data_IF_545961511581
#
_entry.id   IF_545961511581
#
_cell.length_a   1.000
_cell.length_b   1.000
_cell.length_c   1.000
_cell.angle_alpha   90.00
_cell.angle_beta   90.00
_cell.angle_gamma   90.00
#
_symmetry.space_group_name_H-M   'P 1'
#
loop_
_entity.id
_entity.type
_entity.pdbx_description
1 polymer ?
#
# COMPACT_ATOMS: atom_id res chain seq x y z
N UNK A 1 13.95 -13.01 -0.92
CA UNK A 1 13.28 -13.29 0.65
C UNK A 1 11.63 -13.51 0.26
N UNK A 2 11.30 -14.35 0.75
CA UNK A 2 9.39 -14.46 0.71
C UNK A 2 8.48 -13.33 1.06
N UNK A 3 7.15 -13.05 0.59
CA UNK A 3 6.45 -12.28 1.27
C UNK A 3 5.27 -13.20 0.27
N UNK A 4 3.70 -13.11 1.22
CA UNK A 4 2.76 -13.68 0.95
C UNK A 4 2.02 -13.60 -0.67
N UNK A 5 2.42 -13.14 -1.54
CA UNK A 5 2.11 -12.94 -2.80
C UNK A 5 1.90 -11.70 -3.30
N UNK A 6 1.71 -11.65 -4.70
CA UNK A 6 1.01 -10.32 -5.67
C UNK A 6 -0.27 -10.67 -5.77
N UNK A 7 -1.13 -9.70 -5.45
CA UNK A 7 -2.31 -9.55 -5.38
C UNK A 7 -3.04 -8.29 -6.36
N UNK A 8 -4.04 -8.37 -7.46
CA UNK A 8 -4.53 -7.22 -8.04
C UNK A 8 -5.50 -6.27 -7.42
N UNK A 9 -5.22 -4.78 -7.63
CA UNK A 9 -5.51 -3.98 -7.11
C UNK A 9 -7.48 -4.34 -6.89
N UNK A 10 -7.84 -5.20 -7.59
CA UNK A 10 -9.39 -5.58 -7.00
C UNK A 10 -9.24 -6.30 -6.08
N UNK A 11 -9.03 -7.70 -6.03
CA UNK A 11 -8.26 -8.46 -5.15
C UNK A 11 -7.98 -7.99 -3.68
N UNK A 12 -6.90 -6.77 -3.93
CA UNK A 12 -6.39 -5.80 -2.59
C UNK A 12 -8.01 -5.28 -1.80
N UNK A 13 -8.51 -4.54 -2.40
CA UNK A 13 -9.84 -4.00 -2.30
C UNK A 13 -11.06 -5.13 -1.63
N UNK A 14 -10.94 -6.20 -2.12
CA UNK A 14 -11.97 -6.82 -1.27
C UNK A 14 -11.58 -7.60 -0.24
N UNK A 15 -10.28 -7.21 -0.35
CA UNK A 15 -9.47 -8.42 1.24
C UNK A 15 -9.64 -7.40 2.51
N UNK A 16 -9.74 -6.16 1.97
CA UNK A 16 -9.69 -4.86 2.50
C UNK A 16 -11.01 -4.95 3.20
N UNK A 17 -11.97 -5.07 2.32
CA UNK A 17 -13.65 -4.89 2.24
C UNK A 17 -13.99 -6.28 3.23
N UNK A 18 -13.48 -7.09 3.05
CA UNK A 18 -13.55 -8.90 3.90
C UNK A 18 -13.16 -9.06 5.07
N UNK A 19 -12.07 -8.58 5.50
CA UNK A 19 -11.14 -8.12 6.70
C UNK A 19 -11.09 -6.92 7.04
N UNK A 20 -11.82 -7.40 8.40
CA UNK A 20 -11.83 -5.71 9.39
C UNK A 20 -10.64 -5.41 10.24
N UNK A 21 -9.57 -6.62 10.12
CA UNK A 21 -8.08 -6.35 10.70
C UNK A 21 -7.17 -6.18 9.87
N UNK A 22 -7.65 -6.35 8.40
CA UNK A 22 -6.50 -5.69 6.69
C UNK A 22 -6.53 -4.84 6.73
N UNK A 23 -4.87 -4.11 6.58
CA UNK A 23 -4.48 -2.93 6.78
C UNK A 23 -3.98 -2.57 5.63
N UNK A 24 -4.18 -1.10 4.47
CA UNK A 24 -3.41 -0.57 3.33
C UNK A 24 -1.92 -0.08 3.87
N UNK A 25 -0.93 -0.26 3.55
CA UNK A 25 0.08 0.67 3.49
C UNK A 25 0.49 1.31 2.22
N UNK A 26 0.39 2.31 2.16
CA UNK A 26 1.17 3.32 1.23
C UNK A 26 2.55 3.36 1.41
N UNK A 27 3.14 2.65 0.81
CA UNK A 27 4.80 2.94 1.27
C UNK A 27 5.45 3.51 -0.05
N UNK A 28 4.74 4.88 -0.62
CA UNK A 28 5.26 5.93 -1.47
C UNK A 28 6.10 6.63 -0.47
N UNK A 29 6.44 8.02 -1.98
CA UNK A 29 6.91 9.25 -0.69
C UNK A 29 5.70 10.04 -0.56
N UNK A 30 6.30 10.99 0.32
CA UNK A 30 5.41 12.20 1.00
C UNK A 30 5.22 12.95 -0.51
N UNK A 31 6.18 12.97 -1.40
CA UNK A 31 5.87 14.32 -2.60
C UNK A 31 4.63 13.73 -3.52
N UNK A 32 4.85 12.34 -3.53
CA UNK A 32 3.47 11.50 -3.88
C UNK A 32 2.56 11.03 -3.38
N UNK A 33 2.03 11.52 -2.12
CA UNK A 33 0.97 11.43 -1.59
C UNK A 33 0.35 12.78 -1.76
N UNK A 34 0.88 14.26 -1.22
CA UNK A 34 0.99 15.32 -1.88
C UNK A 34 0.27 15.87 -2.91
N UNK A 35 0.75 15.48 -3.97
CA UNK A 35 0.81 15.92 -5.47
C UNK A 35 0.20 14.95 -6.69
N UNK A 36 0.06 13.85 -6.44
CA UNK A 36 -0.50 12.94 -7.03
C UNK A 36 -1.76 12.38 -6.60
N UNK A 37 -1.81 12.09 -4.71
CA UNK A 37 -3.12 11.45 -4.48
C UNK A 37 -2.45 10.51 -3.78
N UNK A 38 -3.85 9.88 -3.24
CA UNK A 38 -3.69 8.88 -2.24
C UNK A 38 -5.04 7.69 -2.62
N UNK A 39 -5.00 6.44 -2.22
CA UNK A 39 -6.17 5.88 -1.75
C UNK A 39 -6.89 6.25 -0.79
N UNK A 40 -8.23 5.97 -1.05
CA UNK A 40 -9.71 6.40 -0.20
C UNK A 40 -9.83 5.32 0.17
N UNK A 41 -10.33 4.36 1.75
CA UNK A 41 -10.83 3.34 2.16
C UNK A 41 -11.65 3.59 3.13
N UNK A 42 -12.18 4.89 2.72
CA UNK A 42 -13.31 5.43 4.27
C UNK A 42 -14.53 4.79 3.56
N UNK A 43 -14.87 4.39 2.63
CA UNK A 43 -16.13 3.46 2.27
C UNK A 43 -16.32 2.38 2.90
N UNK A 44 -15.07 1.49 3.34
CA UNK A 44 -15.01 0.13 4.26
C UNK A 44 -15.22 0.30 5.63
N UNK A 45 -15.46 1.72 6.19
CA UNK A 45 -15.52 2.14 7.43
C UNK A 45 -16.57 1.07 8.04
N UNK A 46 -16.31 0.16 9.31
CA UNK A 46 -17.79 -0.53 9.39
C UNK A 46 -18.50 0.37 10.52
N UNK A 47 -17.92 1.23 11.30
CA UNK A 47 -18.41 2.47 12.33
C UNK A 47 -17.92 3.38 12.75
N UNK A 48 -18.40 3.94 13.21
CA UNK A 48 -17.33 5.73 13.10
C UNK A 48 -16.57 5.21 14.21
N UNK A 49 -16.52 4.07 15.39
CA UNK A 49 -15.65 4.03 16.39
C UNK A 49 -14.52 3.47 15.80
N UNK A 50 -14.65 2.39 14.50
CA UNK A 50 -13.00 2.02 13.97
C UNK A 50 -13.00 2.94 12.69
N UNK A 51 -12.34 3.49 12.25
CA UNK A 51 -12.16 4.01 11.09
C UNK A 51 -10.95 3.06 10.26
N UNK A 52 -11.56 3.08 9.18
CA UNK A 52 -10.66 2.51 8.00
C UNK A 52 -9.05 3.33 7.69
N UNK A 53 -8.50 3.12 7.85
CA UNK A 53 -7.53 4.53 7.08
C UNK A 53 -5.97 4.21 6.50
N UNK A 54 -5.84 4.61 5.31
CA UNK A 54 -4.68 4.05 5.21
C UNK A 54 -3.34 4.25 5.92
N UNK A 55 -2.39 3.83 6.12
CA UNK A 55 -0.89 3.43 6.86
C UNK A 55 0.07 4.06 5.68
N UNK A 56 0.52 5.50 5.86
CA UNK A 56 1.77 6.43 5.50
C UNK A 56 3.20 6.19 5.96
N UNK A 57 3.96 5.40 5.43
CA UNK A 57 5.16 5.09 5.55
C UNK A 57 5.78 4.92 4.11
N UNK A 58 7.00 5.83 4.28
CA UNK A 58 7.90 6.11 2.96
C UNK A 58 8.71 4.75 3.45
N UNK A 59 8.94 4.04 1.91
CA UNK A 59 10.02 3.06 1.73
C UNK A 59 11.26 3.54 1.26
N UNK A 60 11.29 4.50 0.58
CA UNK A 60 12.39 5.22 0.01
C UNK A 60 11.58 6.82 0.30
N UNK A 61 12.51 7.88 0.66
CA UNK A 61 12.20 9.13 1.05
C UNK A 61 12.48 10.11 -0.28
N UNK A 62 11.48 11.16 -0.41
CA UNK A 62 11.11 11.86 -1.29
C UNK A 62 12.83 12.57 -2.27
N UNK A 63 13.34 12.51 -1.11
CA UNK A 63 14.98 12.60 -2.19
C UNK A 63 15.37 11.18 -2.37
N UNK A 64 14.99 10.32 -2.58
CA UNK A 64 15.88 9.32 -3.06
C UNK A 64 16.49 7.98 -2.32
N UNK A 65 16.50 8.52 -1.00
CA UNK A 65 17.10 7.71 0.14
C UNK A 65 16.43 6.45 0.60
N UNK A 66 16.92 5.62 1.19
CA UNK A 66 15.80 4.43 1.21
C UNK A 66 16.00 4.98 3.10
N UNK A 67 14.68 4.61 3.48
CA UNK A 67 14.33 4.25 4.88
C UNK A 67 14.43 3.41 5.75
N UNK A 68 15.75 3.48 6.17
CA UNK A 68 16.45 2.29 7.16
C UNK A 68 15.44 2.16 8.39
N UNK A 69 14.52 2.63 8.60
CA UNK A 69 13.74 2.81 9.59
C UNK A 69 12.13 2.65 9.36
N UNK A 70 11.90 1.78 8.21
CA UNK A 70 10.96 1.04 7.43
C UNK A 70 9.69 0.49 8.39
N UNK A 71 10.84 -0.68 8.81
CA UNK A 71 10.17 -1.57 10.27
C UNK A 71 9.84 -1.14 11.45
N UNK A 72 10.46 -0.19 11.86
CA UNK A 72 10.34 0.49 13.24
C UNK A 72 9.11 1.61 12.85
N UNK A 73 8.94 2.44 11.52
CA UNK A 73 7.50 3.10 11.55
C UNK A 73 6.53 2.39 11.02
N UNK A 74 6.38 1.21 10.76
CA UNK A 74 4.88 0.61 10.42
C UNK A 74 4.58 0.31 11.99
N UNK A 75 5.74 -0.03 12.86
CA UNK A 75 5.26 -0.38 14.19
C UNK A 75 4.63 0.66 14.77
N UNK A 76 5.18 1.84 14.52
CA UNK A 76 5.24 3.41 15.29
C UNK A 76 3.59 3.96 14.85
N UNK A 77 3.25 3.29 13.77
CA UNK A 77 1.91 3.33 12.73
C UNK A 77 0.80 2.30 12.94
N UNK A 78 0.95 1.29 14.40
CA UNK A 78 0.45 0.43 14.52
C UNK A 78 0.20 -0.90 13.74
N UNK A 79 1.52 -0.91 12.89
CA UNK A 79 1.47 -2.22 11.94
C UNK A 79 2.33 -3.12 12.65
N UNK A 80 2.12 -3.90 14.06
CA UNK A 80 2.73 -4.46 14.52
C UNK A 80 3.01 -5.82 13.89
N UNK A 81 4.09 -7.03 14.15
CA UNK A 81 4.04 -8.29 14.19
C UNK A 81 2.93 -8.80 14.56
N UNK A 82 2.39 -10.16 13.57
CA UNK A 82 1.19 -10.91 14.75
C UNK A 82 0.76 -11.17 12.99
N UNK A 83 -0.38 -12.00 13.01
CA UNK A 83 -1.25 -12.66 11.96
C UNK A 83 -2.31 -11.68 11.74
N UNK A 84 -1.84 -10.63 10.77
CA UNK A 84 -3.13 -9.40 9.98
C UNK A 84 -2.82 -8.89 8.85
N UNK A 85 -3.73 -9.29 7.96
CA UNK A 85 -2.90 -9.10 6.28
C UNK A 85 -2.66 -7.61 6.19
N UNK A 86 -1.73 -7.44 5.84
CA UNK A 86 -0.85 -5.98 5.36
C UNK A 86 -1.03 -5.76 3.88
N UNK A 87 -1.35 -5.23 3.30
CA UNK A 87 -1.29 -5.05 1.80
C UNK A 87 -0.50 -3.45 1.48
N UNK A 88 0.67 -3.84 1.07
CA UNK A 88 1.37 -2.86 0.52
C UNK A 88 1.39 -2.48 -0.85
N UNK A 89 1.25 -0.79 -0.75
CA UNK A 89 0.54 -0.31 -2.08
C UNK A 89 1.99 1.37 -2.83
N UNK A 90 2.55 0.81 -4.01
CA UNK A 90 3.50 1.87 -4.33
C UNK A 90 2.85 2.58 -5.73
N UNK A 91 3.80 2.98 -6.40
CA UNK A 91 3.45 3.53 -8.06
C UNK A 91 3.23 2.56 -8.78
N UNK A 92 3.53 1.36 -8.79
CA UNK A 92 4.07 0.58 -10.15
C UNK A 92 4.33 -1.04 -9.71
N UNK A 93 4.18 -1.02 -8.06
CA UNK A 93 4.17 -2.03 -7.51
C UNK A 93 5.78 -2.84 -7.58
N UNK A 94 6.38 -1.81 -7.54
CA UNK A 94 8.15 -2.43 -7.65
C UNK A 94 8.55 -2.35 -6.13
N UNK A 95 8.69 -1.01 -5.72
CA UNK A 95 8.75 -0.79 -4.03
C UNK A 95 8.16 -1.52 -3.07
N UNK A 96 7.06 -1.79 -3.29
CA UNK A 96 5.78 -2.39 -2.69
C UNK A 96 6.55 -4.29 -2.24
N UNK A 97 7.17 -4.75 -3.25
CA UNK A 97 7.28 -5.86 -3.42
C UNK A 97 8.88 -5.56 -2.24
N UNK A 98 9.53 -4.98 -2.25
CA UNK A 98 10.46 -4.95 -0.89
C UNK A 98 10.18 -4.59 0.52
N UNK A 99 9.03 -3.66 0.48
CA UNK A 99 8.19 -3.62 1.82
C UNK A 99 7.43 -4.75 2.24
N UNK A 100 6.76 -5.58 1.53
CA UNK A 100 6.16 -6.90 1.58
C UNK A 100 6.86 -7.84 2.45
N UNK A 101 8.29 -7.76 1.47
CA UNK A 101 9.15 -8.76 2.36
C UNK A 101 10.08 -8.77 3.69
N UNK A 102 10.08 -6.99 3.91
CA UNK A 102 10.91 -6.52 4.85
C UNK A 102 9.67 -6.49 6.36
N UNK A 103 8.75 -6.44 5.79
CA UNK A 103 7.46 -6.71 6.33
C UNK A 103 7.56 -8.32 7.25
N UNK A 104 7.47 -9.39 6.21
CA UNK A 104 7.39 -10.49 6.46
C UNK A 104 8.55 -11.05 6.98
N UNK A 105 9.72 -10.58 7.11
CA UNK A 105 11.06 -10.89 7.81
C UNK A 105 10.74 -10.09 9.00
N UNK A 106 9.79 -9.26 9.28
CA UNK A 106 9.79 -8.92 10.64
C UNK A 106 8.28 -9.50 11.43
N UNK A 107 7.91 -10.78 10.89
CA UNK A 107 6.52 -11.17 11.52
C UNK A 107 5.46 -10.55 11.34
N UNK A 108 5.29 -9.68 10.29
CA UNK A 108 3.98 -9.39 9.57
C UNK A 108 3.66 -10.02 9.06
N UNK A 109 2.83 -11.41 9.14
CA UNK A 109 1.99 -12.34 7.95
C UNK A 109 0.86 -11.90 7.69
N UNK A 110 0.12 -11.88 6.90
CA UNK A 110 0.89 -11.99 5.76
C UNK A 110 0.44 -10.74 5.31
N UNK A 111 1.79 -10.77 4.50
CA UNK A 111 2.11 -9.29 3.72
C UNK A 111 2.00 -9.41 2.36
N UNK A 112 1.15 -8.93 1.51
CA UNK A 112 0.90 -8.71 0.07
C UNK A 112 1.64 -6.87 -0.35
N UNK A 113 1.72 -7.60 -2.28
CA UNK A 113 1.96 -6.67 -2.95
C UNK A 113 0.97 -6.60 -3.88
N UNK A 114 0.54 -5.38 -3.91
CA UNK A 114 -0.78 -4.33 -5.10
C UNK A 114 0.03 -4.53 -6.31
N UNK A 115 -0.17 -5.63 -7.16
CA UNK A 115 0.39 -5.29 -8.54
C UNK A 115 -0.02 -4.06 -9.30
N UNK A 116 0.76 -3.47 -10.10
CA UNK A 116 0.52 -2.16 -10.96
C UNK A 116 0.50 -1.11 -10.36
N UNK A 117 0.35 -1.00 -8.57
CA UNK A 117 0.75 -0.17 -7.66
C UNK A 117 -0.74 1.02 -7.72
N UNK A 118 -0.28 2.22 -7.44
CA UNK A 118 -1.99 3.49 -7.44
C UNK A 118 -1.65 3.08 -8.94
N UNK A 119 -0.43 4.04 -9.96
CA UNK A 119 -0.57 4.45 -10.89
C UNK A 119 -0.39 3.92 -12.27
N UNK A 120 0.18 2.89 -12.04
CA UNK A 120 0.11 1.14 -12.70
C UNK A 120 1.44 1.87 -13.52
N UNK A 121 2.20 0.55 -14.39
CA UNK A 121 3.16 0.92 -14.86
C UNK A 121 3.21 1.54 -16.36
N UNK A 122 4.39 2.15 -17.10
CA UNK A 122 4.46 2.94 -18.54
C UNK A 122 3.51 2.26 -19.81
N UNK A 123 2.70 2.61 -20.29
CA UNK A 123 2.39 1.90 -21.42
C UNK A 123 3.11 2.13 -22.67
N UNK A 124 2.85 2.05 -24.00
CA UNK A 124 4.17 1.64 -25.08
C UNK A 124 4.48 3.53 -25.09
N UNK A 125 3.64 4.19 -25.09
CA UNK A 125 3.73 5.69 -24.95
C UNK A 125 4.28 6.29 -23.99
N UNK A 126 4.80 5.80 -23.04
CA UNK A 126 5.44 6.31 -21.99
C UNK A 126 4.66 6.88 -20.91
N UNK A 127 3.19 5.95 -20.98
CA UNK A 127 2.45 6.87 -19.92
C UNK A 127 1.65 5.89 -18.91
N UNK A 128 1.46 6.70 -17.68
CA UNK A 128 0.95 5.76 -16.66
C UNK A 128 -0.68 5.44 -16.72
N UNK A 129 -1.32 5.09 -16.27
CA UNK A 129 -2.67 5.07 -16.34
C UNK A 129 -3.59 3.88 -16.95
N UNK A 130 -2.71 3.22 -17.70
CA UNK A 130 -4.06 2.05 -18.28
C UNK A 130 -3.62 0.62 -17.04
N UNK A 131 -3.60 0.64 -16.37
CA UNK A 131 -3.33 -0.19 -15.23
C UNK A 131 -3.09 0.79 -13.85
N UNK A 132 -3.72 -0.04 -12.40
CA UNK A 132 -3.28 0.30 -11.19
C UNK A 132 -5.01 0.74 -10.57
N UNK A 133 -4.25 1.08 -9.17
CA UNK A 133 -5.23 1.32 -8.15
C UNK A 133 -6.61 2.59 -8.88
N UNK A 134 -6.11 3.69 -9.78
CA UNK A 134 -6.62 4.27 -10.28
C UNK A 134 -7.37 4.03 -11.53
N UNK A 135 -7.11 3.34 -12.03
CA UNK A 135 -7.27 3.01 -13.56
C UNK A 135 -8.45 1.84 -13.26
N UNK A 136 -8.54 1.04 -12.40
CA UNK A 136 -9.52 0.19 -12.52
C UNK A 136 -10.79 0.48 -11.83
N UNK A 137 -10.71 2.16 -11.51
CA UNK A 137 -11.76 2.72 -10.56
C UNK A 137 -11.71 2.42 -9.15
N UNK A 138 -11.16 2.16 -8.41
CA UNK A 138 -11.03 2.07 -6.90
C UNK A 138 -10.93 3.64 -6.33
N UNK A 139 -11.46 3.82 -5.24
CA UNK A 139 -11.76 5.33 -4.92
C UNK A 139 -10.07 5.82 -4.72
N UNK A 140 -9.91 7.02 -4.49
CA UNK A 140 -8.93 7.48 -4.29
C UNK A 140 -8.93 9.26 -4.05
N UNK A 141 -8.46 10.05 -3.86
CA UNK A 141 -8.69 11.19 -3.56
C UNK A 141 -7.06 11.91 -3.66
N UNK A 142 -7.24 13.42 -3.81
CA UNK A 142 -6.37 14.25 -4.23
C UNK A 142 -6.24 15.48 -2.58
N UNK A 143 -5.72 15.74 -1.76
CA UNK A 143 -5.59 17.09 -0.33
C UNK A 143 -5.57 18.13 -1.21
#
# INVERSE_FOLDING_TARGET
MSYAGDITPEEAWKLLADDPEAVLVDCRTEAEWRFVGVPDVSSLRRDAASPRDVVYVEWNRSDGSHNDRFVDDLVSAGVTPGERPVVFLCRSGNRSIGAAEAATGAGMTPSFNVLDGFEGNLDEAGHRGASGWKAVGLPWRQS
#
